data_IF_206235475980
#
_entry.id   IF_206235475980
#
_cell.length_a   1.000
_cell.length_b   1.000
_cell.length_c   1.000
_cell.angle_alpha   90.00
_cell.angle_beta   90.00
_cell.angle_gamma   90.00
#
_symmetry.space_group_name_H-M   'P 1'
#
loop_
_entity.id
_entity.type
_entity.pdbx_description
1 polymer ?
#
# COMPACT_ATOMS: atom_id res chain seq x y z
N UNK A 1 17.83 15.83 -21.40
CA UNK A 1 16.94 14.58 -21.78
C UNK A 1 15.83 15.99 -21.65
N UNK A 2 14.82 15.79 -21.96
CA UNK A 2 13.50 16.50 -21.50
C UNK A 2 12.88 15.42 -21.44
N UNK A 3 12.07 15.51 -20.67
CA UNK A 3 10.99 14.03 -20.62
C UNK A 3 9.76 14.73 -20.90
N UNK A 4 9.40 13.96 -21.07
CA UNK A 4 7.73 13.98 -21.96
C UNK A 4 6.79 13.51 -21.23
N UNK A 5 6.39 14.28 -20.78
CA UNK A 5 5.14 13.88 -19.53
C UNK A 5 3.99 14.23 -20.10
N UNK A 6 2.95 13.00 -20.19
CA UNK A 6 1.45 12.88 -20.78
C UNK A 6 0.36 13.00 -19.86
N UNK A 7 -0.25 14.34 -19.99
CA UNK A 7 -1.43 14.44 -19.29
C UNK A 7 -1.91 13.49 -19.08
N UNK A 8 -3.16 12.82 -18.10
CA UNK A 8 -4.47 12.15 -17.88
C UNK A 8 -5.31 12.43 -19.11
N UNK A 9 -6.09 11.60 -19.93
CA UNK A 9 -7.08 12.12 -20.25
C UNK A 9 -8.14 12.21 -19.59
N UNK A 10 -9.30 13.20 -19.46
CA UNK A 10 -10.22 13.55 -18.88
C UNK A 10 -11.60 12.61 -18.63
N UNK A 11 -11.22 11.61 -19.73
CA UNK A 11 -12.54 10.17 -19.59
C UNK A 11 -11.87 9.63 -18.98
N UNK A 12 -10.19 9.14 -18.30
CA UNK A 12 -9.80 8.36 -17.57
C UNK A 12 -10.02 8.56 -16.49
N UNK A 13 -9.70 10.19 -16.04
CA UNK A 13 -9.65 11.25 -14.59
C UNK A 13 -11.06 11.09 -13.93
N UNK A 14 -11.89 11.25 -14.45
CA UNK A 14 -13.65 10.66 -14.45
C UNK A 14 -13.81 9.43 -13.29
N UNK A 15 -13.22 8.32 -14.13
CA UNK A 15 -13.26 6.86 -13.89
C UNK A 15 -12.00 6.42 -12.77
N UNK A 16 -11.29 7.20 -12.88
CA UNK A 16 -10.24 6.55 -11.73
C UNK A 16 -10.53 6.84 -9.93
N UNK A 17 -10.32 5.68 -9.08
CA UNK A 17 -10.44 5.57 -7.93
C UNK A 17 -9.57 6.19 -7.25
N UNK A 18 -8.87 7.16 -7.65
CA UNK A 18 -8.13 8.23 -7.24
C UNK A 18 -6.83 9.30 -8.22
N UNK A 19 -7.31 10.30 -7.90
CA UNK A 19 -6.68 11.04 -8.35
C UNK A 19 -5.11 11.39 -8.07
N UNK A 20 -3.95 12.42 -8.31
CA UNK A 20 -2.51 12.45 -7.53
C UNK A 20 -2.47 13.12 -6.47
N UNK A 21 -3.50 13.85 -6.43
CA UNK A 21 -2.88 14.32 -4.68
C UNK A 21 -3.87 13.23 -3.82
N UNK A 22 -4.44 12.17 -3.84
CA UNK A 22 -4.67 10.98 -2.99
C UNK A 22 -4.05 10.02 -3.34
N UNK A 23 -3.00 10.18 -4.34
CA UNK A 23 -2.08 8.58 -4.95
C UNK A 23 -1.33 9.24 -3.81
N UNK A 24 -0.42 10.88 -4.08
CA UNK A 24 0.95 11.16 -2.79
C UNK A 24 0.44 11.09 -1.34
N UNK A 25 -0.95 10.88 -0.91
CA UNK A 25 -1.29 11.18 0.66
C UNK A 25 -1.26 10.25 0.69
N UNK A 26 -2.08 8.40 0.18
CA UNK A 26 -1.49 7.05 0.29
C UNK A 26 -0.32 6.80 0.61
N UNK A 27 0.59 6.87 -0.62
CA UNK A 27 1.39 7.02 -0.70
C UNK A 27 2.86 7.13 0.44
N UNK A 28 2.60 8.10 1.08
CA UNK A 28 3.36 9.23 2.00
C UNK A 28 3.03 8.46 3.18
N UNK A 29 1.45 8.15 3.88
CA UNK A 29 1.03 7.22 4.34
C UNK A 29 1.25 5.95 4.66
N UNK A 30 1.60 5.01 3.43
CA UNK A 30 1.54 3.61 3.32
C UNK A 30 3.06 3.59 3.46
N UNK A 31 3.83 4.10 3.68
CA UNK A 31 5.80 4.35 3.83
C UNK A 31 5.81 4.41 5.33
N UNK A 32 5.12 5.77 5.65
CA UNK A 32 5.38 6.15 7.01
C UNK A 32 4.80 5.79 8.36
N UNK A 33 3.79 5.38 7.70
CA UNK A 33 2.90 4.17 8.93
C UNK A 33 2.15 3.18 8.49
N UNK A 34 2.77 1.91 7.68
CA UNK A 34 2.51 0.77 7.18
C UNK A 34 1.50 -0.03 8.11
N UNK A 35 1.63 0.22 9.29
CA UNK A 35 1.10 -0.49 10.31
C UNK A 35 -0.80 0.13 10.25
N UNK A 36 -0.79 1.07 10.21
CA UNK A 36 -2.09 1.72 9.90
C UNK A 36 -2.57 1.38 8.45
N UNK A 37 -1.67 2.19 7.60
CA UNK A 37 -2.46 2.14 6.33
C UNK A 37 -2.84 0.21 5.85
N UNK A 38 -1.79 -0.59 5.69
CA UNK A 38 -1.73 -1.87 5.15
C UNK A 38 -3.01 -2.54 6.04
N UNK A 39 -2.90 -2.19 7.40
CA UNK A 39 -3.85 -3.06 8.29
C UNK A 39 -5.35 -2.73 8.56
N UNK A 40 -5.49 -1.38 7.59
CA UNK A 40 -7.20 -1.07 6.88
C UNK A 40 -7.29 -1.53 5.70
N UNK A 41 -5.93 -1.66 4.57
CA UNK A 41 -6.05 -1.86 3.10
C UNK A 41 -6.37 -3.72 3.21
N UNK A 42 -5.72 -4.23 4.35
CA UNK A 42 -6.18 -5.75 4.38
C UNK A 42 -7.56 -6.41 4.59
N UNK A 43 -8.12 -5.36 5.59
CA UNK A 43 -9.21 -5.68 5.85
C UNK A 43 -10.39 -5.61 4.60
N UNK A 44 -10.36 -5.05 3.72
CA UNK A 44 -10.95 -5.81 1.94
C UNK A 44 -11.11 -7.35 1.75
N UNK A 45 -10.19 -8.14 2.34
CA UNK A 45 -10.22 -9.80 2.16
C UNK A 45 -11.11 -10.12 3.18
N UNK A 46 -11.80 -10.87 3.15
CA UNK A 46 -12.58 -12.12 4.18
C UNK A 46 -11.12 -13.38 4.28
N UNK A 47 -11.24 -13.08 5.89
CA UNK A 47 -10.21 -14.09 6.59
C UNK A 47 -11.45 -14.88 7.44
N UNK A 48 -10.81 -15.98 7.29
CA UNK A 48 -11.52 -16.76 8.50
C UNK A 48 -10.68 -16.61 9.92
N UNK A 49 -9.98 -16.29 9.95
CA UNK A 49 -8.59 -15.26 11.39
C UNK A 49 -8.47 -14.16 11.10
N UNK A 50 -8.89 -12.56 11.50
CA UNK A 50 -8.01 -11.76 11.78
C UNK A 50 -6.99 -11.68 11.98
N UNK A 51 -5.97 -11.30 11.41
CA UNK A 51 -4.72 -11.06 11.55
C UNK A 51 -4.46 -9.88 13.03
N UNK A 52 -3.72 -9.82 13.40
CA UNK A 52 -3.00 -9.46 14.74
C UNK A 52 -2.31 -8.14 13.93
N UNK A 53 -0.42 -8.52 13.62
CA UNK A 53 0.28 -8.00 13.05
C UNK A 53 0.35 -7.84 11.38
N UNK A 54 0.23 -6.87 11.66
CA UNK A 54 0.26 -5.87 9.94
C UNK A 54 1.92 -6.53 9.20
N UNK A 55 2.62 -6.03 9.29
CA UNK A 55 4.05 -5.94 9.08
C UNK A 55 5.19 -6.07 9.93
N UNK A 56 5.65 -7.46 9.71
CA UNK A 56 7.28 -7.86 10.44
C UNK A 56 8.54 -8.00 9.37
N UNK A 57 9.16 -7.01 9.01
CA UNK A 57 9.79 -7.39 8.00
C UNK A 57 11.72 -6.81 8.20
N UNK A 58 12.25 -7.60 7.64
CA UNK A 58 14.31 -7.41 8.47
C UNK A 58 14.62 -7.64 6.73
N UNK A 59 15.37 -6.58 6.06
CA UNK A 59 15.42 -6.83 4.80
C UNK A 59 17.24 -6.96 5.44
N UNK A 60 17.72 -7.03 6.26
CA UNK A 60 18.78 -7.20 7.12
C UNK A 60 19.63 -8.31 6.09
N UNK A 61 21.40 -8.22 5.92
CA UNK A 61 21.69 -9.02 4.93
C UNK A 61 22.01 -10.23 5.38
N UNK A 62 21.94 -10.33 6.99
CA UNK A 62 22.32 -11.75 7.58
C UNK A 62 20.81 -11.81 8.46
N UNK A 63 19.69 -11.64 8.46
CA UNK A 63 18.70 -12.27 8.80
C UNK A 63 17.24 -11.82 7.64
N UNK A 64 17.46 -11.91 6.84
CA UNK A 64 16.31 -11.48 5.72
C UNK A 64 15.16 -12.25 5.85
N UNK A 65 14.22 -11.71 6.81
CA UNK A 65 12.51 -12.78 6.92
C UNK A 65 11.62 -11.14 6.61
N UNK A 66 10.79 -12.05 6.06
CA UNK A 66 9.43 -10.77 5.72
C UNK A 66 7.98 -11.18 5.89
N UNK A 67 7.53 -10.91 6.79
CA UNK A 67 6.23 -11.79 6.71
C UNK A 67 5.42 -10.12 7.29
N UNK A 68 3.81 -10.22 6.74
CA UNK A 68 2.86 -10.56 6.58
C UNK A 68 1.52 -10.43 7.12
N UNK A 69 0.48 -9.85 7.83
CA UNK A 69 -0.47 -10.60 8.05
C UNK A 69 0.01 -11.99 8.87
N UNK A 70 0.87 -12.33 9.46
CA UNK A 70 1.86 -13.47 9.87
C UNK A 70 1.01 -14.42 10.67
N UNK A 71 -0.62 -14.07 11.25
CA UNK A 71 -1.20 -14.56 12.12
C UNK A 71 -2.53 -14.52 12.06
N UNK A 72 -3.09 -13.96 10.17
CA UNK A 72 -4.40 -14.20 9.80
C UNK A 72 -4.24 -15.86 9.21
N UNK A 73 -5.35 -15.95 8.81
CA UNK A 73 -5.79 -17.37 7.95
C UNK A 73 -7.29 -17.04 7.03
#
# INVERSE_FOLDING_TARGET
>A
MSEKVYPVSPEIAANAHIDNEKYLAMYEQSVNDPEAFWGEAGKRIDWFKPYTKVKNTSFDPHNVDIRWYEDGT
#
